data_IF_516828707286
#
_entry.id   IF_516828707286
#
_cell.length_a   1.000
_cell.length_b   1.000
_cell.length_c   1.000
_cell.angle_alpha   90.00
_cell.angle_beta   90.00
_cell.angle_gamma   90.00
#
_symmetry.space_group_name_H-M   'P 1'
#
loop_
_entity.id
_entity.type
_entity.pdbx_description
1 polymer ?
#
# COMPACT_ATOMS: atom_id res chain seq x y z
N UNK A 1 -60.91 -23.48 1.04
CA UNK A 1 -60.02 -24.54 2.02
C UNK A 1 -58.88 -24.86 0.96
N UNK A 2 -58.55 -24.92 -0.44
CA UNK A 2 -57.13 -24.99 -0.59
C UNK A 2 -55.97 -24.19 -0.66
N UNK A 3 -55.81 -22.72 -0.10
CA UNK A 3 -54.99 -21.58 -0.32
C UNK A 3 -54.36 -21.83 0.87
N UNK A 4 -54.85 -22.18 2.14
CA UNK A 4 -54.29 -22.19 3.51
C UNK A 4 -52.93 -23.41 3.09
N UNK A 5 -53.52 -24.33 2.56
CA UNK A 5 -52.86 -25.36 2.61
C UNK A 5 -51.71 -25.66 1.54
N UNK A 6 -51.39 -24.87 0.64
CA UNK A 6 -50.61 -24.32 -0.59
C UNK A 6 -49.68 -22.78 0.19
N UNK A 7 -50.04 -22.47 1.09
CA UNK A 7 -49.18 -20.85 1.94
C UNK A 7 -48.73 -22.04 3.16
N UNK A 8 -49.15 -23.40 3.75
CA UNK A 8 -48.59 -23.90 4.59
C UNK A 8 -47.23 -24.47 3.95
N UNK A 9 -48.03 -25.12 3.22
CA UNK A 9 -46.66 -25.91 2.48
C UNK A 9 -45.52 -25.40 2.13
N UNK A 10 -45.35 -24.12 1.51
CA UNK A 10 -44.42 -23.08 1.14
C UNK A 10 -43.87 -22.51 2.10
N UNK A 11 -44.50 -22.11 3.16
CA UNK A 11 -43.56 -21.82 4.93
C UNK A 11 -42.71 -23.24 5.30
N UNK A 12 -43.26 -24.53 5.21
CA UNK A 12 -42.82 -25.54 5.51
C UNK A 12 -41.31 -25.67 4.66
N UNK A 13 -41.74 -25.84 3.39
CA UNK A 13 -40.27 -26.03 2.63
C UNK A 13 -39.07 -24.82 2.65
N UNK A 14 -39.89 -23.64 3.13
CA UNK A 14 -38.76 -22.22 3.20
C UNK A 14 -37.90 -22.67 4.80
N UNK A 15 -39.04 -23.28 6.06
CA UNK A 15 -38.51 -23.13 7.38
C UNK A 15 -37.54 -24.46 6.97
N UNK A 16 -37.59 -25.38 6.04
CA UNK A 16 -36.96 -26.76 5.58
C UNK A 16 -35.40 -26.31 5.17
N UNK A 17 -35.27 -25.44 4.12
CA UNK A 17 -34.66 -24.90 3.59
C UNK A 17 -33.45 -24.19 4.46
N UNK A 18 -34.24 -23.05 5.15
CA UNK A 18 -33.31 -22.27 6.00
C UNK A 18 -32.75 -23.42 6.95
N UNK A 19 -33.18 -24.24 7.35
CA UNK A 19 -32.78 -25.08 8.51
C UNK A 19 -31.42 -25.36 7.83
N UNK A 20 -31.65 -26.15 6.74
CA UNK A 20 -30.60 -26.93 6.16
C UNK A 20 -29.20 -26.12 5.51
N UNK A 21 -29.55 -24.94 5.34
CA UNK A 21 -28.53 -23.72 5.31
C UNK A 21 -27.68 -23.77 6.05
N UNK A 22 -28.69 -23.27 7.41
CA UNK A 22 -28.09 -23.65 8.96
C UNK A 22 -26.96 -24.48 8.88
N UNK A 23 -27.45 -25.42 8.61
CA UNK A 23 -26.81 -27.00 9.01
C UNK A 23 -25.51 -27.14 8.35
N UNK A 24 -25.69 -26.73 6.68
CA UNK A 24 -24.57 -26.36 5.69
C UNK A 24 -23.27 -25.35 6.00
N UNK A 25 -23.60 -24.39 6.33
CA UNK A 25 -23.03 -23.12 6.64
C UNK A 25 -23.07 -22.91 7.95
N UNK A 26 -22.90 -23.58 9.08
CA UNK A 26 -22.84 -23.18 10.48
C UNK A 26 -20.91 -23.40 10.59
N UNK A 27 -20.76 -21.46 10.99
CA UNK A 27 -19.42 -21.38 10.70
C UNK A 27 -19.21 -21.98 11.95
N UNK A 28 -17.43 -22.25 12.13
CA UNK A 28 -17.09 -22.95 12.91
C UNK A 28 -16.94 -22.16 14.48
N UNK A 29 -17.73 -22.48 15.58
CA UNK A 29 -17.54 -21.94 16.71
C UNK A 29 -16.35 -22.08 17.43
N UNK A 30 -15.22 -21.28 17.05
CA UNK A 30 -14.02 -21.85 17.71
C UNK A 30 -14.17 -20.95 19.30
N UNK A 31 -13.84 -21.48 20.25
CA UNK A 31 -14.16 -21.15 21.26
C UNK A 31 -13.56 -19.93 21.91
N UNK A 32 -14.63 -19.14 23.20
CA UNK A 32 -14.11 -18.23 23.98
C UNK A 32 -13.47 -18.73 25.07
N UNK A 33 -12.34 -18.44 25.36
CA UNK A 33 -11.65 -18.53 26.51
C UNK A 33 -10.12 -17.51 26.55
N UNK A 34 -10.09 -16.44 27.47
CA UNK A 34 -9.07 -15.71 27.94
C UNK A 34 -8.59 -14.56 27.35
N UNK A 35 -8.67 -13.71 26.95
CA UNK A 35 -8.01 -12.65 26.40
C UNK A 35 -6.41 -12.27 27.54
N UNK A 36 -5.67 -13.04 27.59
CA UNK A 36 -4.49 -12.36 27.78
C UNK A 36 -3.57 -12.05 26.70
N UNK A 37 -2.95 -10.90 26.90
CA UNK A 37 -2.31 -9.63 26.31
C UNK A 37 -1.20 -10.13 25.57
N UNK A 38 -1.03 -10.98 24.23
CA UNK A 38 0.12 -11.00 23.80
C UNK A 38 0.24 -10.06 22.98
N UNK A 39 1.03 -9.31 23.01
CA UNK A 39 2.16 -8.00 22.06
C UNK A 39 3.36 -9.22 21.73
N UNK A 40 3.08 -9.88 20.52
CA UNK A 40 4.17 -10.12 19.47
C UNK A 40 4.25 -11.51 18.28
N UNK A 41 4.32 -10.39 17.60
CA UNK A 41 4.39 -11.21 15.80
C UNK A 41 5.15 -10.54 15.30
N UNK A 42 6.80 -10.62 16.08
CA UNK A 42 7.85 -10.83 15.13
C UNK A 42 8.15 -9.79 14.10
N UNK A 43 8.34 -8.57 14.18
CA UNK A 43 9.29 -7.79 13.06
C UNK A 43 10.49 -9.08 12.78
N UNK A 44 10.64 -9.47 11.52
CA UNK A 44 11.80 -9.83 10.75
C UNK A 44 12.93 -8.54 10.61
N UNK A 45 13.14 -7.79 11.57
CA UNK A 45 14.63 -7.27 11.77
C UNK A 45 15.96 -7.95 12.15
N UNK A 46 17.12 -7.44 11.92
CA UNK A 46 18.12 -7.87 11.91
C UNK A 46 18.46 -8.85 13.43
N UNK A 47 19.10 -9.63 12.91
CA UNK A 47 19.12 -10.85 13.83
C UNK A 47 20.28 -11.04 15.00
N UNK A 48 20.99 -9.96 14.32
CA UNK A 48 22.43 -9.65 15.11
C UNK A 48 22.81 -8.59 15.11
N UNK A 49 23.85 -8.18 15.90
CA UNK A 49 24.48 -6.88 16.57
C UNK A 49 25.04 -6.30 15.26
N UNK A 50 24.57 -5.27 14.92
CA UNK A 50 25.47 -4.40 13.44
C UNK A 50 27.15 -4.25 13.49
N UNK A 51 27.70 -4.23 14.90
CA UNK A 51 29.03 -4.28 14.86
C UNK A 51 29.92 -5.22 15.22
N UNK A 52 29.57 -6.46 15.76
CA UNK A 52 29.83 -7.50 16.43
C UNK A 52 29.29 -8.98 15.95
N UNK A 53 28.70 -8.44 15.21
CA UNK A 53 27.46 -9.89 14.46
C UNK A 53 27.12 -11.15 14.89
N UNK A 54 27.00 -10.81 16.23
CA UNK A 54 26.45 -11.77 17.67
C UNK A 54 25.34 -11.67 17.56
N UNK A 55 24.52 -12.92 17.76
CA UNK A 55 22.72 -12.76 17.87
C UNK A 55 22.75 -12.23 20.24
N UNK A 56 21.61 -12.01 19.46
CA UNK A 56 20.92 -11.42 21.47
C UNK A 56 21.51 -12.87 22.28
N UNK A 57 21.71 -12.01 23.29
CA UNK A 57 22.68 -12.76 24.84
C UNK A 57 21.39 -13.92 25.02
N UNK A 58 21.57 -14.81 25.43
CA UNK A 58 20.92 -15.92 26.04
C UNK A 58 20.22 -15.63 27.17
N UNK A 59 18.80 -15.66 27.30
CA UNK A 59 18.08 -15.28 28.02
C UNK A 59 17.55 -13.74 27.76
N UNK A 60 18.18 -13.05 27.15
CA UNK A 60 17.66 -11.57 26.83
C UNK A 60 16.86 -11.80 25.34
N UNK A 61 15.71 -11.20 25.10
CA UNK A 61 14.56 -11.15 23.98
C UNK A 61 14.90 -10.57 23.06
N UNK A 62 15.94 -9.41 23.25
CA UNK A 62 15.49 -8.42 21.68
C UNK A 62 17.33 -7.71 21.81
N UNK A 63 18.19 -7.48 20.84
CA UNK A 63 18.90 -6.33 20.76
C UNK A 63 18.16 -4.76 20.77
N UNK A 64 19.58 -4.29 21.37
CA UNK A 64 19.15 -2.71 21.44
C UNK A 64 18.93 -1.58 20.01
N UNK A 65 17.92 -1.10 19.81
CA UNK A 65 18.04 -0.20 18.32
C UNK A 65 18.17 0.46 18.93
N UNK A 66 19.30 1.36 17.68
CA UNK A 66 19.39 2.59 17.90
C UNK A 66 18.22 4.00 18.14
N UNK A 67 18.57 4.43 18.97
CA UNK A 67 17.46 5.62 19.16
C UNK A 67 17.36 6.72 18.08
N UNK A 68 18.57 7.24 17.54
CA UNK A 68 18.31 8.24 15.75
C UNK A 68 17.24 7.37 15.01
N UNK A 69 17.58 6.14 14.12
CA UNK A 69 17.11 5.42 12.97
C UNK A 69 16.30 4.67 12.89
N UNK A 70 15.87 3.54 14.27
CA UNK A 70 15.57 2.76 14.86
C UNK A 70 15.57 1.62 14.08
N UNK A 71 16.52 1.38 13.08
CA UNK A 71 16.97 0.20 12.57
C UNK A 71 17.72 -0.47 12.69
N UNK A 72 19.12 -0.01 12.65
CA UNK A 72 20.32 -0.74 13.34
C UNK A 72 20.11 -1.06 14.39
N UNK A 73 20.51 -2.31 15.03
CA UNK A 73 20.68 -3.08 16.26
C UNK A 73 22.08 -3.64 17.21
N UNK A 74 22.37 -3.05 18.45
CA UNK A 74 23.35 -3.49 18.63
C UNK A 74 23.22 -4.58 20.08
N UNK A 75 24.14 -5.19 20.33
CA UNK A 75 24.05 -6.14 21.66
C UNK A 75 24.18 -4.97 23.00
N UNK A 76 24.91 -4.32 22.43
CA UNK A 76 25.32 -3.01 24.20
C UNK A 76 25.66 -1.73 23.08
N UNK A 77 25.40 -0.99 24.36
CA UNK A 77 25.86 0.80 24.00
C UNK A 77 27.44 0.91 23.48
N UNK A 78 27.98 -0.23 23.59
CA UNK A 78 29.70 -0.24 23.39
C UNK A 78 29.74 -0.68 21.98
N UNK A 79 29.17 -1.69 21.77
CA UNK A 79 29.12 -2.27 20.53
C UNK A 79 28.39 -0.86 19.50
N UNK A 80 27.27 -0.12 19.72
CA UNK A 80 26.99 1.30 18.97
C UNK A 80 27.92 2.11 18.99
N UNK A 81 28.41 2.36 19.89
CA UNK A 81 29.77 3.82 19.99
C UNK A 81 30.67 3.31 19.16
N UNK A 82 31.77 2.09 18.82
CA UNK A 82 32.41 1.49 18.31
C UNK A 82 31.46 1.77 16.64
N UNK A 83 30.77 1.48 16.31
CA UNK A 83 30.17 1.37 15.09
C UNK A 83 29.73 2.78 14.56
N UNK A 84 29.55 4.08 15.30
CA UNK A 84 29.51 5.05 15.57
C UNK A 84 29.57 5.95 14.35
N UNK A 85 31.11 6.09 13.81
CA UNK A 85 31.91 6.52 13.02
C UNK A 85 30.93 5.93 11.49
N UNK A 86 30.42 4.71 11.39
CA UNK A 86 30.71 4.49 10.32
C UNK A 86 28.90 4.14 10.03
N UNK A 87 28.36 3.83 11.11
CA UNK A 87 26.68 3.99 11.08
C UNK A 87 26.41 5.58 11.07
N UNK A 88 26.65 6.41 11.29
CA UNK A 88 26.28 8.20 12.04
C UNK A 88 25.62 8.45 10.21
N UNK A 89 26.17 8.25 9.14
CA UNK A 89 25.78 9.04 7.90
C UNK A 89 24.51 8.04 7.54
N UNK A 90 24.70 6.85 7.80
CA UNK A 90 23.02 6.07 7.75
C UNK A 90 22.29 6.51 8.62
N UNK A 91 22.11 6.82 9.95
CA UNK A 91 21.45 7.33 11.23
C UNK A 91 20.98 8.33 10.96
N UNK A 92 21.75 9.53 10.03
CA UNK A 92 20.97 10.69 9.43
C UNK A 92 20.13 10.82 8.48
N UNK A 93 20.34 10.01 7.67
CA UNK A 93 20.10 9.89 6.84
C UNK A 93 18.44 9.18 6.45
N UNK A 94 18.12 7.53 7.42
CA UNK A 94 17.02 7.69 8.17
C UNK A 94 16.15 8.50 8.76
N UNK A 95 16.85 9.16 9.70
CA UNK A 95 15.88 9.96 10.19
C UNK A 95 15.26 11.26 9.54
N UNK A 96 16.50 11.48 7.90
CA UNK A 96 15.63 12.50 7.35
C UNK A 96 14.75 11.64 6.27
N UNK A 97 14.63 10.55 5.87
CA UNK A 97 13.59 9.78 5.53
C UNK A 97 12.12 9.40 6.37
N UNK A 98 12.54 9.75 7.58
CA UNK A 98 11.29 9.38 8.26
C UNK A 98 10.82 10.74 8.82
N UNK A 99 11.16 11.80 8.68
CA UNK A 99 10.33 12.86 8.22
C UNK A 99 9.68 13.13 7.64
N UNK A 100 8.40 13.73 7.79
CA UNK A 100 6.80 14.23 6.99
C UNK A 100 7.00 15.21 5.98
N UNK A 101 6.42 14.94 4.96
CA UNK A 101 7.04 16.10 3.53
C UNK A 101 5.22 16.45 3.23
N UNK A 102 5.69 17.21 2.42
CA UNK A 102 4.26 17.49 1.47
C UNK A 102 4.42 17.76 0.01
N UNK A 103 3.57 16.73 -0.45
CA UNK A 103 3.53 16.85 -2.16
C UNK A 103 2.39 16.63 -3.00
N UNK A 104 2.61 17.62 -4.05
CA UNK A 104 0.94 17.89 -4.82
C UNK A 104 0.81 16.20 -5.59
N UNK A 105 -0.13 15.72 -4.93
CA UNK A 105 -0.44 14.59 -5.36
C UNK A 105 -1.49 14.78 -6.83
N UNK A 106 -2.03 13.89 -7.74
CA UNK A 106 -3.25 14.08 -8.36
C UNK A 106 -3.97 12.84 -8.41
N UNK A 107 -5.09 13.82 -7.71
CA UNK A 107 -6.49 13.01 -7.61
C UNK A 107 -7.28 12.96 -8.49
N UNK A 108 -7.79 11.59 -9.01
CA UNK A 108 -8.64 10.91 -9.87
C UNK A 108 -9.66 10.66 -9.47
N UNK A 109 -11.06 11.25 -9.08
CA UNK A 109 -12.36 11.50 -8.57
C UNK A 109 -12.88 10.08 -8.95
N UNK A 110 -13.39 9.38 -7.66
CA UNK A 110 -14.27 8.21 -8.03
C UNK A 110 -15.81 8.04 -9.04
N UNK A 111 -16.16 9.80 -8.86
CA UNK A 111 -17.27 9.70 -9.24
C UNK A 111 -17.52 10.36 -10.85
N UNK A 112 -15.99 10.36 -11.30
CA UNK A 112 -15.87 10.78 -12.82
C UNK A 112 -16.00 11.77 -13.10
N UNK A 113 -15.44 12.40 -12.34
CA UNK A 113 -15.00 14.00 -11.86
C UNK A 113 -13.99 14.66 -12.67
N UNK A 114 -13.07 15.68 -12.95
CA UNK A 114 -12.12 16.20 -13.48
C UNK A 114 -10.94 15.53 -12.29
N UNK A 115 -9.93 15.06 -12.78
CA UNK A 115 -8.37 14.81 -12.14
C UNK A 115 -8.01 15.85 -11.33
N UNK A 116 -8.09 16.12 -10.42
CA UNK A 116 -7.49 17.32 -9.62
C UNK A 116 -6.22 16.89 -8.78
N UNK A 117 -5.40 18.13 -8.59
CA UNK A 117 -4.29 18.31 -7.62
C UNK A 117 -4.59 18.82 -6.34
N UNK A 118 -4.13 17.91 -5.68
CA UNK A 118 -4.41 17.85 -3.79
C UNK A 118 -2.75 17.49 -3.32
N UNK A 119 -2.66 18.51 -2.68
CA UNK A 119 -1.36 18.58 -1.36
C UNK A 119 -1.57 17.37 -0.21
N UNK A 120 -0.68 16.41 -0.42
CA UNK A 120 -1.12 14.95 0.69
C UNK A 120 0.10 15.35 1.31
N UNK A 121 0.03 15.05 2.76
CA UNK A 121 1.48 14.08 3.54
C UNK A 121 1.53 13.44 3.45
N UNK A 122 2.76 13.10 3.56
CA UNK A 122 3.94 11.75 3.01
C UNK A 122 4.51 11.44 4.73
N UNK A 123 4.60 10.34 4.96
CA UNK A 123 5.06 9.95 6.17
C UNK A 123 4.96 8.63 6.32
N UNK A 124 5.41 7.49 7.63
CA UNK A 124 5.88 6.53 8.04
C UNK A 124 4.46 5.68 8.53
N UNK A 125 3.48 7.01 9.13
CA UNK A 125 2.37 6.76 9.59
C UNK A 125 1.14 6.04 8.67
N UNK A 126 1.35 7.34 7.33
CA UNK A 126 0.71 7.29 5.73
C UNK A 126 0.95 5.83 5.10
N UNK A 127 2.69 4.97 5.81
CA UNK A 127 3.08 3.78 5.31
C UNK A 127 2.50 2.56 5.66
N UNK A 128 1.20 2.79 7.11
CA UNK A 128 0.81 1.91 7.73
C UNK A 128 -0.39 0.89 7.22
N UNK A 129 -0.40 0.56 5.64
CA UNK A 129 -0.96 -0.38 5.09
C UNK A 129 -0.60 -1.61 4.64
N UNK A 130 -0.96 -2.59 4.22
CA UNK A 130 -0.51 -4.36 4.52
C UNK A 130 0.61 -4.23 3.91
N UNK A 131 0.68 -3.31 3.05
CA UNK A 131 1.70 -3.53 1.48
C UNK A 131 2.66 -2.74 1.45
N UNK A 132 2.90 -1.68 1.88
CA UNK A 132 3.86 -0.55 2.06
C UNK A 132 5.23 -1.06 1.73
N UNK A 133 6.00 -0.42 0.30
CA UNK A 133 6.91 -0.91 0.20
C UNK A 133 8.20 0.53 0.45
N UNK A 134 7.96 1.67 1.07
CA UNK A 134 8.21 2.98 1.06
C UNK A 134 8.05 3.33 2.74
N UNK A 135 9.47 4.14 3.48
CA UNK A 135 9.95 4.52 4.20
C UNK A 135 8.86 5.63 4.25
N UNK A 136 7.95 6.46 3.39
CA UNK A 136 7.19 7.21 3.75
C UNK A 136 5.77 6.99 2.04
N UNK A 137 4.26 7.07 2.77
CA UNK A 137 3.55 7.33 1.56
C UNK A 137 2.77 8.46 2.19
N UNK A 138 1.70 8.77 1.12
CA UNK A 138 0.71 9.75 1.44
C UNK A 138 -0.33 9.01 2.47
N UNK A 139 -0.51 9.89 3.61
CA UNK A 139 -1.64 9.70 4.55
C UNK A 139 -3.14 9.97 3.61
N UNK A 140 -3.95 8.76 3.40
CA UNK A 140 -5.09 8.70 2.71
C UNK A 140 -6.21 8.69 3.24
N UNK A 141 -6.39 8.36 4.50
CA UNK A 141 -7.60 8.00 5.42
C UNK A 141 -8.44 8.88 5.75
N UNK A 142 -8.23 10.30 4.98
CA UNK A 142 -9.53 11.17 4.73
C UNK A 142 -10.25 10.76 3.63
N UNK A 143 -9.35 10.27 2.70
CA UNK A 143 -9.66 9.41 1.17
C UNK A 143 -10.96 8.41 1.26
N UNK A 144 -9.83 7.34 1.86
CA UNK A 144 -10.08 5.85 2.33
C UNK A 144 -11.12 5.23 3.39
N UNK A 145 -11.18 6.51 4.24
CA UNK A 145 -10.85 5.66 5.65
C UNK A 145 -9.48 5.58 6.95
N UNK A 146 -10.29 5.35 8.05
CA UNK A 146 -9.02 5.34 8.78
C UNK A 146 -8.27 4.22 8.64
N UNK A 147 -8.34 3.27 8.92
CA UNK A 147 -7.50 1.61 8.66
C UNK A 147 -7.20 1.59 7.40
N UNK A 148 -7.53 1.86 5.86
CA UNK A 148 -6.60 1.84 5.39
C UNK A 148 -5.91 -0.08 4.49
N UNK A 149 -7.42 -1.06 5.28
CA UNK A 149 -6.40 -2.62 4.63
C UNK A 149 -6.49 -2.95 3.45
N UNK A 150 -7.48 -2.36 2.48
CA UNK A 150 -7.84 -2.57 1.82
C UNK A 150 -7.45 -1.70 0.10
N UNK A 151 -6.59 -0.73 0.56
CA UNK A 151 -5.47 0.15 0.27
C UNK A 151 -4.57 -0.72 -0.98
N UNK A 152 -4.67 -0.72 -2.10
CA UNK A 152 -3.21 -1.44 -2.72
C UNK A 152 -2.34 -0.45 -3.80
N UNK A 153 -1.48 -0.65 -4.28
CA UNK A 153 -0.48 0.38 -4.60
C UNK A 153 -0.05 -0.47 -6.46
N UNK A 154 0.01 0.47 -7.27
CA UNK A 154 0.77 0.11 -8.51
C UNK A 154 1.88 0.79 -8.60
N UNK A 155 3.13 0.65 -9.12
CA UNK A 155 4.46 1.43 -9.55
C UNK A 155 4.24 1.10 -11.18
N UNK A 156 4.22 2.28 -11.60
CA UNK A 156 4.15 2.43 -13.21
C UNK A 156 5.57 3.14 -13.96
N UNK A 157 6.33 2.49 -14.81
CA UNK A 157 7.38 3.67 -15.43
C UNK A 157 7.29 4.15 -16.70
N UNK A 158 7.40 5.23 -17.01
CA UNK A 158 6.41 5.47 -17.46
C UNK A 158 7.99 6.42 -18.50
N UNK A 159 8.73 6.16 -19.64
CA UNK A 159 9.69 6.62 -20.56
C UNK A 159 8.81 7.40 -22.29
N UNK A 160 9.99 7.83 -22.89
CA UNK A 160 10.03 8.48 -23.91
C UNK A 160 8.60 9.67 -23.83
N UNK A 161 8.61 10.13 -22.94
CA UNK A 161 7.58 11.65 -22.98
C UNK A 161 8.35 12.93 -22.65
N UNK A 162 10.07 12.43 -22.26
CA UNK A 162 10.94 13.96 -21.51
C UNK A 162 10.91 14.14 -19.86
N UNK A 163 11.79 14.45 -20.27
CA UNK A 163 11.51 15.25 -18.48
C UNK A 163 10.92 16.43 -18.73
N UNK A 164 10.14 16.62 -17.23
CA UNK A 164 10.07 15.84 -15.96
C UNK A 164 9.27 14.55 -15.89
N UNK A 165 8.15 14.08 -16.97
CA UNK A 165 7.31 13.09 -17.28
C UNK A 165 7.93 11.46 -17.43
N UNK A 166 8.78 11.32 -17.73
CA UNK A 166 9.85 10.49 -17.61
C UNK A 166 9.63 9.87 -16.01
N UNK A 167 9.95 8.62 -15.85
CA UNK A 167 10.07 7.90 -14.90
C UNK A 167 9.25 6.87 -13.98
N UNK A 168 9.09 7.17 -12.71
CA UNK A 168 8.22 5.80 -11.79
C UNK A 168 7.58 6.98 -11.31
N UNK A 169 6.39 6.14 -11.80
CA UNK A 169 5.02 6.92 -11.24
C UNK A 169 4.40 5.90 -10.54
N UNK A 170 3.45 6.13 -8.71
CA UNK A 170 3.13 4.97 -8.23
C UNK A 170 1.45 5.51 -8.06
N UNK A 171 0.66 4.70 -8.28
CA UNK A 171 -0.58 5.11 -7.75
C UNK A 171 -1.40 4.50 -6.87
N UNK A 172 -2.10 4.53 -5.87
CA UNK A 172 -2.72 3.92 -4.75
C UNK A 172 -4.46 4.43 -5.24
N UNK A 173 -5.01 2.84 -4.24
CA UNK A 173 -6.51 2.96 -4.74
C UNK A 173 -7.16 1.64 -3.58
N UNK A 174 -8.24 2.13 -3.44
CA UNK A 174 -8.74 0.81 -2.62
C UNK A 174 -9.59 -0.31 -3.45
N UNK A 175 -9.65 -1.43 -2.62
CA UNK A 175 -10.66 -2.17 -3.19
C UNK A 175 -11.41 -2.64 -2.19
N UNK A 176 -11.89 -1.73 -1.32
CA UNK A 176 -13.34 -1.51 -0.29
C UNK A 176 -14.87 -1.43 -0.93
N UNK A 177 -15.58 -2.63 -0.80
CA UNK A 177 -16.81 -2.62 -1.35
C UNK A 177 -17.62 -1.37 -0.44
N UNK A 178 -16.87 -0.56 0.36
CA UNK A 178 -18.11 0.47 1.35
C UNK A 178 -17.50 1.65 0.89
N UNK A 179 -16.97 1.49 -0.45
CA UNK A 179 -16.24 2.93 -1.04
C UNK A 179 -16.97 2.86 -2.32
N UNK A 180 -17.88 4.24 -3.32
CA UNK A 180 -18.21 3.76 -4.46
C UNK A 180 -17.51 3.42 -5.46
N UNK A 181 -17.68 2.77 -6.20
CA UNK A 181 -16.72 2.43 -7.48
C UNK A 181 -16.62 3.52 -8.38
N UNK A 182 -15.22 3.28 -8.77
CA UNK A 182 -14.36 4.28 -9.76
C UNK A 182 -15.53 4.49 -11.06
N UNK A 183 -16.29 5.16 -11.22
CA UNK A 183 -16.95 5.43 -12.38
C UNK A 183 -16.18 6.52 -13.64
N UNK A 184 -15.14 7.16 -12.94
CA UNK A 184 -14.25 7.79 -14.04
C UNK A 184 -14.08 7.10 -15.03
N UNK A 185 -13.33 5.89 -14.71
CA UNK A 185 -13.29 4.49 -15.48
C UNK A 185 -14.39 4.26 -16.86
N UNK A 186 -15.91 3.67 -16.35
CA UNK A 186 -16.62 3.50 -16.92
C UNK A 186 -16.70 4.70 -18.13
N UNK A 187 -16.93 5.64 -17.54
CA UNK A 187 -17.22 6.78 -18.48
C UNK A 187 -15.85 6.88 -19.45
N UNK A 188 -14.42 6.83 -19.05
CA UNK A 188 -13.36 6.88 -20.15
C UNK A 188 -13.57 5.38 -21.43
N UNK A 189 -14.05 4.41 -20.74
CA UNK A 189 -13.61 3.44 -21.33
C UNK A 189 -14.95 2.98 -22.38
N UNK A 190 -15.84 3.95 -22.15
CA UNK A 190 -17.52 4.18 -22.77
C UNK A 190 -18.25 2.95 -22.79
N UNK A 191 -17.94 2.03 -21.64
CA UNK A 191 -18.29 1.52 -21.10
C UNK A 191 -19.76 1.48 -20.43
N UNK A 192 -21.15 1.14 -20.58
CA UNK A 192 -22.11 1.33 -19.94
C UNK A 192 -22.24 0.15 -18.59
N UNK A 193 -22.09 -1.08 -18.61
CA UNK A 193 -21.42 -1.87 -17.37
C UNK A 193 -20.63 -2.24 -17.23
N UNK A 194 -20.01 -2.80 -15.87
CA UNK A 194 -18.99 -3.28 -15.22
C UNK A 194 -19.01 -4.83 -15.79
N UNK A 195 -17.74 -5.57 -16.05
CA UNK A 195 -17.30 -6.80 -16.81
C UNK A 195 -17.39 -7.57 -15.04
N UNK A 196 -18.11 -8.32 -14.81
CA UNK A 196 -18.32 -9.26 -13.35
C UNK A 196 -16.69 -10.19 -13.09
N UNK A 197 -15.96 -10.14 -14.50
CA UNK A 197 -14.68 -10.95 -14.14
C UNK A 197 -13.05 -9.85 -13.84
N UNK A 198 -13.55 -8.61 -13.68
CA UNK A 198 -12.31 -7.76 -13.02
C UNK A 198 -12.69 -7.37 -12.02
N UNK A 199 -11.64 -7.27 -11.38
CA UNK A 199 -11.43 -6.65 -9.81
C UNK A 199 -11.10 -4.85 -10.57
N UNK A 200 -12.17 -4.13 -9.56
CA UNK A 200 -12.31 -2.97 -9.81
C UNK A 200 -12.00 -2.16 -8.31
N UNK A 201 -11.90 -0.57 -8.89
CA UNK A 201 -11.29 0.27 -7.24
C UNK A 201 -12.22 1.11 -7.39
N UNK A 202 -12.52 1.10 -5.66
CA UNK A 202 -13.47 1.99 -5.14
C UNK A 202 -12.68 3.33 -4.78
N UNK A 203 -13.71 4.13 -4.76
CA UNK A 203 -13.43 5.56 -4.43
C UNK A 203 -12.56 6.17 -5.26
N UNK A 204 -11.83 7.04 -4.90
CA UNK A 204 -10.61 8.03 -5.54
C UNK A 204 -9.17 7.63 -5.95
N UNK A 205 -8.35 7.78 -7.10
CA UNK A 205 -7.27 7.08 -7.21
C UNK A 205 -5.94 8.27 -6.98
N UNK A 206 -5.35 7.93 -6.33
CA UNK A 206 -4.42 9.50 -5.38
C UNK A 206 -3.00 8.37 -6.57
N UNK A 207 -2.06 9.40 -7.27
CA UNK A 207 -1.37 9.15 -8.06
C UNK A 207 -0.20 10.52 -7.34
N UNK A 208 1.29 10.10 -7.27
CA UNK A 208 2.27 10.52 -7.29
C UNK A 208 3.18 10.06 -8.39
N UNK A 209 4.46 10.84 -8.33
CA UNK A 209 5.98 10.57 -8.70
C UNK A 209 6.88 10.60 -8.05
N UNK A 210 7.82 9.43 -8.31
CA UNK A 210 8.95 9.65 -7.70
C UNK A 210 10.38 10.32 -7.95
N UNK A 211 11.01 10.73 -6.91
CA UNK A 211 12.49 11.29 -7.27
C UNK A 211 13.15 10.02 -7.52
N UNK A 212 14.15 10.36 -8.14
CA UNK A 212 15.69 9.41 -8.44
C UNK A 212 15.56 8.46 -6.85
N UNK A 213 15.45 7.29 -7.35
CA UNK A 213 16.02 6.64 -6.21
C UNK A 213 17.26 6.21 -5.58
N UNK A 214 18.02 6.39 -6.47
CA UNK A 214 19.93 6.54 -6.72
C UNK A 214 20.48 7.73 -6.02
N UNK A 215 19.94 8.81 -6.97
CA UNK A 215 20.92 10.54 -6.55
C UNK A 215 20.80 10.75 -5.21
N UNK A 216 19.96 10.92 -4.42
CA UNK A 216 19.98 11.35 -3.62
C UNK A 216 20.27 10.56 -1.98
N UNK A 217 20.71 9.31 -2.54
CA UNK A 217 21.23 8.35 -1.34
C UNK A 217 22.68 8.79 -1.58
N UNK A 218 23.10 9.12 -0.29
CA UNK A 218 24.95 8.82 0.07
C UNK A 218 25.50 8.05 -0.85
N UNK A 219 26.44 8.16 -1.53
CA UNK A 219 27.29 7.35 -2.23
C UNK A 219 27.77 5.65 -1.24
N UNK A 220 27.87 5.95 -0.28
CA UNK A 220 28.24 4.84 0.26
C UNK A 220 27.11 3.66 0.52
N UNK A 221 25.85 4.11 -0.04
CA UNK A 221 24.58 3.14 0.46
C UNK A 221 24.09 2.75 -1.24
N UNK A 222 24.44 3.39 -2.20
CA UNK A 222 24.00 2.88 -3.44
C UNK A 222 23.69 2.10 -3.58
N UNK A 223 24.91 0.88 -3.55
CA UNK A 223 25.30 -0.17 -3.88
C UNK A 223 24.48 -1.50 -2.86
N UNK A 224 23.97 -1.03 -1.64
CA UNK A 224 22.71 -1.62 -1.21
C UNK A 224 21.77 -1.58 -1.54
N UNK A 225 21.35 -2.71 -2.37
CA UNK A 225 19.60 -3.06 -3.66
C UNK A 225 18.57 -2.95 -2.50
N UNK A 226 18.49 -2.44 -1.04
CA UNK A 226 17.46 -2.59 -0.18
C UNK A 226 17.16 -1.75 0.60
N UNK A 227 17.75 -0.71 0.51
CA UNK A 227 16.86 0.69 0.90
C UNK A 227 15.56 1.22 0.81
N UNK A 228 14.59 1.65 1.54
CA UNK A 228 13.43 1.94 1.57
C UNK A 228 13.59 3.05 1.20
N UNK A 229 13.39 4.16 -0.39
CA UNK A 229 14.41 5.33 -0.58
C UNK A 229 12.98 5.51 -2.25
N UNK A 230 12.24 6.69 -1.52
CA UNK A 230 11.51 6.76 -2.55
C UNK A 230 11.09 8.60 -1.64
N UNK A 231 11.79 9.92 -2.47
CA UNK A 231 10.96 11.05 -2.45
C UNK A 231 9.93 11.00 -3.39
N UNK A 232 9.49 11.72 -2.84
CA UNK A 232 8.28 12.27 -3.99
C UNK A 232 8.06 13.57 -5.26
N UNK A 233 8.13 14.10 -6.44
CA UNK A 233 8.24 14.70 -7.07
C UNK A 233 6.83 15.80 -7.17
N UNK A 234 6.41 16.77 -6.98
CA UNK A 234 4.88 17.52 -6.66
C UNK A 234 4.79 17.26 -8.18
N UNK A 235 3.14 16.53 -8.26
CA UNK A 235 2.74 16.28 -9.58
C UNK A 235 2.17 17.94 -9.84
N UNK A 236 2.57 18.44 -11.19
CA UNK A 236 1.48 19.48 -11.99
C UNK A 236 0.89 19.18 -12.97
N UNK A 237 0.11 20.00 -13.62
CA UNK A 237 -1.40 19.96 -14.83
C UNK A 237 -0.58 19.03 -15.83
N UNK A 238 0.10 19.72 -15.97
CA UNK A 238 1.17 19.23 -17.45
C UNK A 238 1.66 17.72 -17.49
N UNK A 239 1.42 17.02 -16.26
CA UNK A 239 1.39 15.40 -16.18
C UNK A 239 -0.12 14.57 -16.60
N UNK A 240 -1.00 15.56 -16.32
CA UNK A 240 -2.21 14.80 -16.00
C UNK A 240 -2.36 13.71 -17.41
N UNK A 241 -1.97 14.71 -18.90
CA UNK A 241 -2.62 13.89 -20.14
C UNK A 241 -1.47 12.34 -20.26
N UNK A 242 -0.35 12.51 -19.80
CA UNK A 242 0.71 11.14 -19.50
C UNK A 242 -0.14 10.34 -19.04
N UNK A 243 -0.46 10.85 -17.55
CA UNK A 243 -1.39 10.47 -16.27
C UNK A 243 -2.49 8.98 -17.21
N UNK A 244 -3.26 10.16 -17.86
CA UNK A 244 -4.75 9.77 -18.20
C UNK A 244 -4.50 8.33 -19.46
N UNK A 245 -3.23 8.95 -20.34
CA UNK A 245 -2.64 8.07 -20.80
C UNK A 245 -2.30 6.39 -20.89
N UNK A 246 -1.72 6.10 -19.69
CA UNK A 246 -1.72 5.47 -19.09
C UNK A 246 -2.13 4.59 -18.39
N UNK A 247 -3.06 5.15 -17.83
CA UNK A 247 -4.40 5.00 -17.10
C UNK A 247 -4.92 4.20 -18.00
N UNK A 248 -5.28 4.81 -19.18
CA UNK A 248 -6.40 4.15 -19.97
C UNK A 248 -5.46 2.52 -20.15
N UNK A 249 -4.42 2.69 -21.00
CA UNK A 249 -3.24 1.08 -21.39
C UNK A 249 -3.55 -0.08 -20.52
N UNK A 250 -3.78 0.49 -18.98
CA UNK A 250 -3.81 -0.53 -17.97
C UNK A 250 -5.12 -1.07 -17.94
N UNK A 251 -6.30 -0.36 -17.96
CA UNK A 251 -7.53 -1.21 -18.32
C UNK A 251 -8.06 -1.68 -19.49
N UNK A 252 -7.16 -1.40 -20.39
CA UNK A 252 -7.41 -2.10 -21.95
C UNK A 252 -6.97 -3.61 -21.80
N UNK A 253 -5.88 -3.70 -21.37
CA UNK A 253 -5.04 -4.78 -21.25
C UNK A 253 -5.14 -5.79 -19.84
N UNK A 254 -5.45 -5.19 -18.86
CA UNK A 254 -5.31 -5.60 -17.64
C UNK A 254 -4.05 -5.68 -16.99
N UNK A 255 -3.99 -5.66 -15.70
CA UNK A 255 -2.81 -5.62 -14.81
C UNK A 255 -1.88 -6.01 -15.25
N UNK A 256 -1.34 -7.28 -15.88
CA UNK A 256 -0.64 -8.63 -16.02
C UNK A 256 -0.18 -7.79 -18.08
N UNK A 257 -0.76 -7.78 -18.39
CA UNK A 257 -0.37 -6.95 -19.89
C UNK A 257 0.14 -5.34 -19.92
N UNK A 258 -0.36 -5.12 -19.30
CA UNK A 258 -0.03 -3.51 -19.13
C UNK A 258 1.28 -3.22 -18.72
N UNK A 259 1.80 -3.99 -17.47
CA UNK A 259 2.87 -4.17 -17.15
C UNK A 259 4.34 -4.55 -18.14
N UNK A 260 3.53 -5.63 -18.82
CA UNK A 260 4.38 -5.76 -20.13
C UNK A 260 4.65 -5.23 -21.36
N UNK A 261 3.79 -3.94 -21.52
CA UNK A 261 4.03 -3.20 -22.26
C UNK A 261 5.19 -2.35 -21.96
N UNK A 262 5.02 -1.77 -21.07
CA UNK A 262 5.72 -0.91 -20.50
C UNK A 262 7.53 -1.37 -20.01
N UNK A 263 7.61 -2.72 -19.89
CA UNK A 263 8.38 -3.80 -19.37
C UNK A 263 9.86 -3.83 -21.03
N UNK A 264 8.67 -3.50 -22.17
CA UNK A 264 9.06 -4.12 -23.52
C UNK A 264 9.26 -3.19 -24.61
N UNK A 265 9.38 -1.25 -24.14
CA UNK A 265 9.95 -0.32 -24.80
C UNK A 265 11.60 -0.32 -24.84
N UNK A 266 12.38 -1.52 -24.57
CA UNK A 266 14.18 -1.56 -24.59
C UNK A 266 14.34 -1.30 -26.08
#
# INVERSE_FOLDING_TARGET
MSWILTVALATLVIILAAALVRQLYAPDEESSEGRERTKDKTSRGMRSCSFCNRPPQEGSSRLKECTGCRITRYCSEACQTHDWQKHKPFCRYMQDCRKKTYHDTLIIPGDGGAATLRKLPFSLEGANFPNAVFMRAPDMRDIFGSELPEVRYHRIKVENQGEPMDGDYIMWYSISDHLPLNEHLLRNFREREMKPDRQFWHGDVVIAKFIDKQEHRPKEFQSSGGGPEVDFLDMTPEMRPVVNHWMQKFYEVGFKESAKIFDKQK
#
